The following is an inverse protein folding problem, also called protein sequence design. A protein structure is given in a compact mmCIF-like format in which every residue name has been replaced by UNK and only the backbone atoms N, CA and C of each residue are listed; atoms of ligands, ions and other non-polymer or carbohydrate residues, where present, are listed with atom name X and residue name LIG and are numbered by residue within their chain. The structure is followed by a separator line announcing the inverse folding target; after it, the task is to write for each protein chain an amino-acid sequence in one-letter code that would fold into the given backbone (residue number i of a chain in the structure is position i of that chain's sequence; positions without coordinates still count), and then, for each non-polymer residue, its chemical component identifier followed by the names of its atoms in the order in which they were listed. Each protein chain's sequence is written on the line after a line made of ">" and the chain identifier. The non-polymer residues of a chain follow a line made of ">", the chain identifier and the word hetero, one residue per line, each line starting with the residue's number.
data_IF_769948051924
#
_entry.id   IF_769948051924
#
_cell.length_a   1.000
_cell.length_b   1.000
_cell.length_c   1.000
_cell.angle_alpha   90.00
_cell.angle_beta   90.00
_cell.angle_gamma   90.00
#
_symmetry.space_group_name_H-M   'P 1'
#
loop_
_entity.id
_entity.type
_entity.pdbx_description
1 polymer ?
#
# COMPACT_ATOMS: atom_id res chain seq x y z
N UNK A 1 -5.03 -2.34 10.66
CA UNK A 1 -4.96 -3.48 11.34
C UNK A 1 -3.51 -4.71 11.36
N UNK A 2 -3.40 -4.93 13.03
CA UNK A 2 -1.98 -5.80 12.58
C UNK A 2 -0.37 -5.33 12.64
N UNK A 3 -0.38 -3.73 12.39
CA UNK A 3 1.33 -3.34 12.60
C UNK A 3 0.79 -2.60 14.06
N UNK A 4 1.80 -3.19 15.08
CA UNK A 4 2.26 -2.78 16.43
C UNK A 4 2.35 -1.41 16.51
N UNK A 5 0.93 -0.32 16.80
CA UNK A 5 1.22 0.98 16.86
C UNK A 5 0.73 2.27 15.93
N UNK A 6 1.43 2.77 15.78
CA UNK A 6 0.49 3.89 14.59
C UNK A 6 1.40 3.83 13.54
N UNK A 7 1.37 3.66 12.47
CA UNK A 7 2.00 4.15 11.31
C UNK A 7 2.98 4.71 11.59
N UNK A 8 4.56 4.28 10.89
CA UNK A 8 5.45 5.38 10.65
C UNK A 8 5.07 6.22 9.38
N UNK A 9 4.73 6.01 8.77
CA UNK A 9 4.68 6.65 7.66
C UNK A 9 2.75 7.61 7.27
N UNK A 10 2.63 8.74 6.39
CA UNK A 10 1.18 8.85 5.97
C UNK A 10 0.92 8.32 4.93
N UNK A 11 -0.48 7.49 5.43
CA UNK A 11 -1.35 6.99 4.46
C UNK A 11 -2.40 7.49 4.10
N UNK A 12 -2.99 7.68 3.15
CA UNK A 12 -4.21 8.19 2.06
C UNK A 12 -4.66 7.10 1.34
N UNK A 13 -6.18 6.46 1.35
CA UNK A 13 -6.49 5.45 0.73
C UNK A 13 -7.98 6.60 0.73
N UNK A 14 -8.53 6.04 -0.78
CA UNK A 14 -10.13 6.65 -1.56
C UNK A 14 -9.98 5.98 -2.39
N UNK A 15 -10.98 6.74 -3.27
CA UNK A 15 -11.52 6.18 -4.99
C UNK A 15 -11.52 7.64 -5.69
N UNK A 16 -10.81 6.61 -7.22
CA UNK A 16 -10.86 7.97 -7.80
C UNK A 16 -11.83 7.13 -9.06
N UNK A 17 -12.81 8.44 -9.08
CA UNK A 17 -13.89 8.14 -10.19
C UNK A 17 -13.43 8.35 -11.79
N UNK A 18 -13.72 7.35 -12.49
CA UNK A 18 -13.14 7.38 -14.31
C UNK A 18 -13.93 7.23 -14.80
N UNK A 19 -14.28 7.73 -15.83
CA UNK A 19 -15.37 7.88 -16.79
C UNK A 19 -16.27 9.30 -16.63
N UNK A 20 -17.02 9.65 -17.56
CA UNK A 20 -18.16 10.34 -17.85
C UNK A 20 -19.37 10.91 -16.62
N UNK A 21 -19.55 9.60 -16.39
CA UNK A 21 -20.33 9.14 -15.24
C UNK A 21 -19.87 8.36 -13.86
N UNK A 22 -18.91 8.68 -13.76
CA UNK A 22 -18.40 7.62 -12.75
C UNK A 22 -18.26 6.64 -13.08
N UNK A 23 -18.08 5.75 -14.02
CA UNK A 23 -18.07 4.78 -14.17
C UNK A 23 -17.61 3.33 -13.43
N UNK A 24 -16.26 3.80 -13.49
CA UNK A 24 -15.02 3.25 -12.47
C UNK A 24 -15.05 3.81 -11.40
N UNK A 25 -14.64 3.30 -10.12
CA UNK A 25 -14.35 3.32 -9.26
C UNK A 25 -13.17 2.88 -8.87
N UNK A 26 -11.86 3.88 -8.89
CA UNK A 26 -10.10 2.67 -8.85
C UNK A 26 -10.14 3.21 -7.22
N UNK A 27 -9.85 2.58 -6.51
CA UNK A 27 -9.21 2.41 -5.27
C UNK A 27 -7.65 2.61 -5.56
N UNK A 28 -7.05 3.34 -3.95
CA UNK A 28 -5.63 3.50 -4.11
C UNK A 28 -5.58 3.44 -2.64
N UNK A 29 -3.49 2.80 -2.54
CA UNK A 29 -3.06 3.61 -1.65
C UNK A 29 -1.95 4.56 -1.64
N UNK A 30 -2.19 5.95 -1.20
CA UNK A 30 -1.23 7.03 -1.30
C UNK A 30 -0.45 6.75 -0.39
N UNK A 31 1.27 6.52 0.11
CA UNK A 31 2.41 6.72 1.33
C UNK A 31 3.03 7.96 0.53
N UNK A 32 2.87 8.80 1.45
CA UNK A 32 3.67 10.32 1.36
C UNK A 32 5.53 9.45 1.49
N UNK A 33 6.37 9.76 1.01
CA UNK A 33 7.41 9.45 1.08
C UNK A 33 8.15 10.03 2.71
N UNK A 34 8.99 9.02 2.99
CA UNK A 34 9.31 8.58 4.41
C UNK A 34 10.59 9.83 4.23
N UNK A 35 11.11 10.63 3.34
CA UNK A 35 12.40 10.69 3.28
C UNK A 35 11.82 12.50 3.12
N UNK A 36 11.63 13.31 2.60
CA UNK A 36 11.13 14.28 2.00
C UNK A 36 9.87 14.38 1.14
N UNK A 37 8.89 14.33 1.36
CA UNK A 37 7.68 14.19 0.43
C UNK A 37 6.87 15.36 -0.29
N UNK A 38 8.05 16.65 0.02
CA UNK A 38 7.90 17.90 -0.85
C UNK A 38 9.08 17.71 -1.95
N UNK A 39 9.56 16.99 -2.16
CA UNK A 39 10.62 17.52 -3.13
C UNK A 39 11.33 16.24 -3.67
N UNK A 40 10.53 15.13 -3.06
CA UNK A 40 10.56 13.27 -3.63
C UNK A 40 9.59 13.08 -4.82
N UNK A 41 9.83 12.40 -5.88
CA UNK A 41 9.08 12.10 -6.76
C UNK A 41 7.72 12.00 -6.44
N UNK A 42 6.57 11.68 -7.47
CA UNK A 42 5.43 10.93 -7.37
C UNK A 42 5.45 9.76 -8.21
N UNK A 43 5.38 7.79 -7.65
CA UNK A 43 5.63 7.32 -8.09
C UNK A 43 4.28 6.69 -7.68
N UNK A 44 3.96 6.01 -9.35
CA UNK A 44 2.32 5.24 -9.59
C UNK A 44 3.15 4.05 -9.57
N UNK A 45 2.28 2.79 -9.03
CA UNK A 45 2.71 1.20 -9.09
C UNK A 45 1.41 0.96 -9.50
N UNK A 46 1.62 -0.14 -10.19
CA UNK A 46 0.36 -0.84 -11.20
C UNK A 46 0.81 -2.19 -11.37
N UNK A 47 0.40 -3.13 -10.52
CA UNK A 47 0.80 -4.72 -10.52
C UNK A 47 -0.38 -5.51 -11.59
N UNK A 48 0.23 -5.84 -12.32
CA UNK A 48 -0.02 -6.91 -13.61
C UNK A 48 -0.94 -8.06 -13.29
N UNK A 49 -1.06 -9.07 -14.26
CA UNK A 49 -1.84 -10.37 -13.54
C UNK A 49 -2.30 -10.34 -15.25
N UNK A 50 -3.95 -10.34 -16.01
CA UNK A 50 -4.20 -9.05 -15.50
C UNK A 50 -5.58 -9.37 -14.08
N UNK A 51 -5.98 -8.27 -13.60
CA UNK A 51 -6.97 -8.13 -12.91
C UNK A 51 -6.04 -8.21 -11.21
N UNK A 52 -5.13 -8.42 -10.84
CA UNK A 52 -3.99 -8.33 -9.59
C UNK A 52 -4.33 -7.20 -9.04
N UNK A 53 -4.41 -7.22 -7.47
CA UNK A 53 -4.19 -5.72 -6.87
C UNK A 53 -3.40 -5.28 -6.79
N UNK A 54 -2.60 -4.09 -6.83
CA UNK A 54 -1.69 -3.49 -6.42
C UNK A 54 -1.17 -3.27 -4.65
N UNK A 55 -2.48 -3.95 -4.23
CA UNK A 55 -1.92 -4.14 -2.57
C UNK A 55 -1.44 -5.11 -2.33
N UNK A 56 -1.53 -6.30 -3.70
CA UNK A 56 -0.29 -7.01 -3.54
C UNK A 56 1.59 -6.94 -3.30
N UNK A 57 1.31 -5.79 -4.15
CA UNK A 57 3.12 -5.23 -4.03
C UNK A 57 3.55 -4.33 -3.17
N UNK A 58 2.29 -3.92 -2.03
CA UNK A 58 2.28 -3.00 -1.43
C UNK A 58 2.70 -3.50 -0.09
N UNK A 59 2.72 -5.52 -0.10
CA UNK A 59 2.32 -5.62 1.35
C UNK A 59 3.51 -7.02 0.79
N UNK A 60 4.28 -7.82 -0.76
CA UNK A 60 4.57 -8.47 -0.53
C UNK A 60 6.22 -7.57 -1.31
N UNK A 61 6.14 -7.11 -2.00
CA UNK A 61 7.23 -6.58 -3.04
C UNK A 61 8.00 -5.23 -2.16
N UNK A 62 7.36 -4.27 -2.49
CA UNK A 62 8.16 -2.83 -2.19
C UNK A 62 7.15 -1.64 -1.68
N UNK A 63 6.53 -2.16 -0.64
CA UNK A 63 5.89 -1.24 0.41
C UNK A 63 6.32 -1.10 1.85
N UNK A 64 6.47 -0.14 2.34
CA UNK A 64 7.12 0.01 4.14
C UNK A 64 6.35 -1.16 4.85
N UNK A 65 5.47 -1.82 4.52
CA UNK A 65 4.77 -2.37 5.31
C UNK A 65 4.90 -4.01 4.94
N UNK A 66 5.23 -5.20 5.25
CA UNK A 66 4.60 -6.48 4.93
C UNK A 66 4.12 -7.33 5.75
N UNK A 67 3.70 -8.27 5.60
CA UNK A 67 2.92 -9.44 6.11
C UNK A 67 4.03 -10.60 6.82
N UNK A 68 4.06 -10.36 7.84
CA UNK A 68 4.60 -11.24 8.72
C UNK A 68 4.05 -13.03 8.60
N UNK A 69 5.23 -13.32 7.64
CA UNK A 69 4.95 -15.01 7.52
C UNK A 69 5.11 -15.92 8.54
N UNK A 70 3.87 -16.38 9.14
CA UNK A 70 3.50 -17.02 10.04
C UNK A 70 2.50 -17.63 9.77
N UNK A 71 2.29 -19.11 10.34
CA UNK A 71 1.30 -20.17 9.99
C UNK A 71 -0.09 -19.24 10.78
N UNK A 72 -0.96 -19.47 9.92
CA UNK A 72 -2.01 -18.76 9.70
C UNK A 72 -3.43 -19.59 10.93
N UNK A 73 -3.01 -18.92 12.32
CA UNK A 73 -3.63 -19.87 13.38
C UNK A 73 -5.40 -18.53 13.94
N UNK A 74 -6.07 -18.12 12.87
CA UNK A 74 -7.09 -17.35 12.66
C UNK A 74 -7.09 -16.08 13.35
N UNK A 75 -6.13 -15.49 13.76
CA UNK A 75 -5.91 -14.19 14.58
C UNK A 75 -5.99 -13.04 12.96
N UNK A 76 -6.00 -12.05 13.23
CA UNK A 76 -5.56 -10.70 12.16
C UNK A 76 -3.89 -11.26 11.64
N UNK A 77 -3.79 -11.11 10.47
CA UNK A 77 -2.32 -11.65 10.21
C UNK A 77 -1.42 -9.81 10.82
N UNK A 78 -0.27 -10.07 11.37
CA UNK A 78 0.91 -9.22 11.65
C UNK A 78 1.49 -8.55 10.41
N UNK A 79 1.26 -7.32 10.46
CA UNK A 79 1.92 -6.76 9.76
C UNK A 79 3.40 -6.14 10.12
N UNK A 80 4.47 -6.00 9.43
CA UNK A 80 6.01 -5.39 10.09
C UNK A 80 6.27 -4.44 9.20
N UNK A 81 7.50 -3.92 9.58
CA UNK A 81 8.43 -2.87 8.90
C UNK A 81 9.03 -3.35 7.81
N UNK A 82 9.39 -2.62 6.76
CA UNK A 82 10.42 -2.90 5.99
C UNK A 82 11.53 -2.02 5.69
N UNK A 83 12.75 -2.39 5.09
CA UNK A 83 13.63 -1.32 5.14
C UNK A 83 14.28 -1.65 3.91
N UNK A 84 13.35 -1.98 3.48
CA UNK A 84 13.75 -1.86 1.16
C UNK A 84 12.72 -0.98 1.00
N UNK A 85 11.60 -0.02 1.53
CA UNK A 85 10.67 0.25 0.85
C UNK A 85 10.92 1.16 -0.44
N UNK A 86 10.17 1.48 -1.21
CA UNK A 86 9.95 2.74 -2.33
C UNK A 86 9.70 3.73 -2.15
N UNK A 87 8.33 3.98 -0.75
CA UNK A 87 8.71 4.77 0.31
C UNK A 87 9.51 5.57 0.84
#
# INVERSE_FOLDING_TARGET
>A
PGFEGPLPFELETGYISIGEEDEVQMFYYFIKSENNPQEDPLLIWLTGGPGCSSLFALLFENGPLALKFEVYNGSLPSLVSTTYSWT
#
